data_IF_299698165873
#
_entry.id   IF_299698165873
#
_cell.length_a   1.000
_cell.length_b   1.000
_cell.length_c   1.000
_cell.angle_alpha   90.00
_cell.angle_beta   90.00
_cell.angle_gamma   90.00
#
_symmetry.space_group_name_H-M   'P 1'
#
loop_
_entity.id
_entity.type
_entity.pdbx_description
1 polymer ?
#
# COMPACT_ATOMS: atom_id res chain seq x y z
N UNK A 1 -60.51 40.66 33.19
CA UNK A 1 -60.30 39.50 32.72
C UNK A 1 -59.50 39.81 31.08
N UNK A 2 -58.27 39.38 31.32
CA UNK A 2 -57.40 39.49 30.15
C UNK A 2 -57.81 38.53 28.77
N UNK A 3 -57.92 38.69 27.76
CA UNK A 3 -58.01 38.29 26.20
C UNK A 3 -56.70 37.93 25.82
N UNK A 4 -56.48 37.25 25.74
CA UNK A 4 -54.73 36.49 25.28
C UNK A 4 -54.95 36.20 23.24
N UNK A 5 -54.40 37.30 23.07
CA UNK A 5 -53.94 37.16 21.66
C UNK A 5 -52.85 36.31 21.36
N UNK A 6 -52.71 34.97 21.07
CA UNK A 6 -51.68 34.73 20.43
C UNK A 6 -51.32 34.74 19.04
N UNK A 7 -49.88 35.60 18.83
CA UNK A 7 -49.53 35.87 16.86
C UNK A 7 -49.32 34.62 16.65
N UNK A 8 -49.55 34.61 15.20
CA UNK A 8 -49.30 33.44 14.31
C UNK A 8 -47.98 34.00 13.88
N UNK A 9 -47.06 32.72 13.30
CA UNK A 9 -45.75 32.95 12.58
C UNK A 9 -45.60 33.93 11.69
N UNK A 10 -46.90 34.53 11.23
CA UNK A 10 -47.06 35.35 10.42
C UNK A 10 -46.60 37.04 10.51
N UNK A 11 -46.81 37.28 11.62
CA UNK A 11 -46.92 38.29 12.51
C UNK A 11 -45.46 38.69 12.95
N UNK A 12 -44.81 37.94 12.95
CA UNK A 12 -42.78 37.74 13.24
C UNK A 12 -42.73 38.44 12.24
N UNK A 13 -42.88 37.96 11.13
CA UNK A 13 -41.72 38.48 9.53
C UNK A 13 -42.07 39.88 9.39
N UNK A 14 -43.39 40.82 9.85
CA UNK A 14 -43.56 41.35 9.33
C UNK A 14 -42.63 42.99 10.00
N UNK A 15 -42.24 42.65 11.75
CA UNK A 15 -41.75 43.36 12.62
C UNK A 15 -40.19 42.92 12.13
N UNK A 16 -39.51 41.92 11.57
CA UNK A 16 -38.04 42.22 11.86
C UNK A 16 -37.69 42.63 10.96
N UNK A 17 -37.23 43.93 10.80
CA UNK A 17 -35.92 44.56 10.50
C UNK A 17 -34.90 44.00 9.57
N UNK A 18 -35.07 42.49 9.07
CA UNK A 18 -33.73 41.82 8.65
C UNK A 18 -33.98 42.22 7.14
N UNK A 19 -33.21 43.16 6.60
CA UNK A 19 -32.91 43.75 4.92
C UNK A 19 -33.00 43.00 3.59
N UNK A 20 -33.36 42.73 3.33
CA UNK A 20 -32.82 41.50 1.89
C UNK A 20 -31.27 41.33 1.61
N UNK A 21 -30.37 41.80 1.71
CA UNK A 21 -29.26 41.98 2.35
C UNK A 21 -28.45 40.56 3.22
N UNK A 22 -29.32 40.75 4.80
CA UNK A 22 -29.30 39.94 5.32
C UNK A 22 -29.27 38.43 5.25
N UNK A 23 -30.95 38.35 4.41
CA UNK A 23 -31.74 37.21 4.32
C UNK A 23 -30.55 36.56 2.82
N UNK A 24 -30.53 37.47 1.69
CA UNK A 24 -28.91 36.99 0.86
C UNK A 24 -28.22 36.39 1.49
N UNK A 25 -27.31 37.07 2.57
CA UNK A 25 -26.10 36.74 3.05
C UNK A 25 -26.57 35.10 3.66
N UNK A 26 -27.41 35.18 4.35
CA UNK A 26 -27.86 33.56 5.43
C UNK A 26 -28.10 32.62 4.30
N UNK A 27 -28.58 32.95 2.93
CA UNK A 27 -28.90 32.08 2.15
C UNK A 27 -27.24 31.62 1.46
N UNK A 28 -26.35 33.15 1.26
CA UNK A 28 -25.39 32.12 0.95
C UNK A 28 -24.39 31.56 1.81
N UNK A 29 -24.64 31.67 2.88
CA UNK A 29 -23.88 31.44 3.74
C UNK A 29 -24.44 29.49 4.32
N UNK A 30 -26.13 29.59 4.66
CA UNK A 30 -26.46 27.90 3.75
C UNK A 30 -26.10 27.10 3.16
N UNK A 31 -25.65 27.76 1.61
CA UNK A 31 -25.09 27.25 0.19
C UNK A 31 -24.29 26.88 0.38
N UNK A 32 -23.07 27.69 0.79
CA UNK A 32 -21.39 27.64 1.33
C UNK A 32 -21.59 26.27 2.39
N UNK A 33 -22.04 26.29 3.19
CA UNK A 33 -22.35 25.35 4.43
C UNK A 33 -23.19 24.03 3.87
N UNK A 34 -23.82 24.13 3.10
CA UNK A 34 -24.16 22.91 2.05
C UNK A 34 -23.51 22.43 1.49
N UNK A 35 -22.65 23.29 0.31
CA UNK A 35 -21.42 22.82 -0.47
C UNK A 35 -20.19 22.42 0.42
N UNK A 36 -20.02 23.18 1.54
CA UNK A 36 -18.87 21.90 2.42
C UNK A 36 -19.26 21.42 3.00
N UNK A 37 -20.52 20.69 3.31
CA UNK A 37 -21.46 19.38 3.75
C UNK A 37 -21.01 18.11 2.46
N UNK A 38 -21.78 18.73 1.17
CA UNK A 38 -21.11 18.01 0.25
C UNK A 38 -20.10 17.97 -0.70
N UNK A 39 -18.88 18.69 -0.24
CA UNK A 39 -17.64 18.68 -0.05
C UNK A 39 -17.57 17.52 0.92
N UNK A 40 -18.03 17.26 1.78
CA UNK A 40 -17.35 16.24 2.97
C UNK A 40 -18.15 15.10 2.90
N UNK A 41 -19.41 15.22 1.70
CA UNK A 41 -19.01 13.34 1.51
C UNK A 41 -17.92 13.30 0.75
N UNK A 42 -16.76 12.56 1.20
CA UNK A 42 -15.81 12.62 0.52
C UNK A 42 -16.02 11.70 -0.81
N UNK A 43 -15.54 11.89 -1.83
CA UNK A 43 -15.19 11.24 -3.38
C UNK A 43 -14.59 10.16 -2.44
N UNK A 44 -15.48 8.89 -2.24
CA UNK A 44 -14.79 7.59 -2.06
C UNK A 44 -15.54 7.29 -0.89
N UNK A 45 -16.46 7.28 -0.22
CA UNK A 45 -17.55 6.45 0.64
C UNK A 45 -17.32 5.32 0.95
N UNK A 46 -16.58 4.17 1.37
CA UNK A 46 -16.65 3.10 1.37
C UNK A 46 -15.42 2.08 1.78
N UNK A 47 -15.57 1.31 2.54
CA UNK A 47 -14.44 0.14 2.25
C UNK A 47 -13.30 -0.17 0.83
N UNK A 48 -12.49 0.09 0.45
CA UNK A 48 -12.40 -0.92 -0.53
C UNK A 48 -11.90 -2.51 -0.41
N UNK A 49 -12.86 -3.71 -1.44
CA UNK A 49 -12.78 -4.65 -1.50
C UNK A 49 -11.57 -5.07 -2.31
N UNK A 50 -11.75 -6.63 -2.38
CA UNK A 50 -11.63 -7.62 -3.70
C UNK A 50 -12.57 -7.82 -4.48
N UNK A 51 -12.66 -8.18 -5.76
CA UNK A 51 -13.21 -8.94 -6.58
C UNK A 51 -12.28 -9.72 -7.83
N UNK A 52 -12.40 -11.11 -7.25
CA UNK A 52 -10.97 -11.45 -7.79
C UNK A 52 -10.12 -11.04 -7.53
N UNK A 53 -9.21 -10.69 -9.10
CA UNK A 53 -7.99 -10.51 -8.87
C UNK A 53 -7.86 -8.78 -8.93
N UNK A 54 -9.06 -8.17 -8.65
CA UNK A 54 -9.17 -6.41 -8.67
C UNK A 54 -8.86 -6.38 -7.20
N UNK A 55 -8.54 -4.93 -6.87
CA UNK A 55 -9.19 -4.00 -6.15
C UNK A 55 -10.67 -3.34 -7.19
N UNK A 56 -11.63 -3.18 -5.89
CA UNK A 56 -12.60 -2.23 -6.15
C UNK A 56 -13.04 -1.23 -4.87
N UNK A 57 -13.35 0.02 -5.02
CA UNK A 57 -14.37 0.50 -4.34
C UNK A 57 -15.66 1.37 -4.92
N UNK A 58 -16.71 0.76 -3.70
CA UNK A 58 -17.70 0.90 -4.46
C UNK A 58 -18.42 0.62 -5.61
N UNK A 59 -17.92 -0.71 -5.76
CA UNK A 59 -17.70 -1.37 -7.14
C UNK A 59 -17.34 -1.28 -8.10
N UNK A 60 -16.86 -0.53 -8.28
CA UNK A 60 -15.95 0.32 -9.49
C UNK A 60 -14.30 -0.25 -9.50
N UNK A 61 -13.21 -0.27 -10.38
CA UNK A 61 -11.78 -0.67 -10.14
C UNK A 61 -11.21 0.42 -9.44
N UNK A 62 -10.39 0.29 -8.54
CA UNK A 62 -9.51 0.87 -7.70
C UNK A 62 -8.05 0.67 -7.78
N UNK A 63 -7.86 1.28 -8.89
CA UNK A 63 -5.95 1.37 -9.05
C UNK A 63 -5.71 2.66 -8.27
N UNK A 64 -4.59 2.19 -8.27
CA UNK A 64 -3.75 3.51 -7.29
C UNK A 64 -2.16 3.68 -7.22
N UNK A 65 -2.13 4.98 -7.23
CA UNK A 65 -0.42 5.42 -7.25
C UNK A 65 -0.43 5.84 -5.48
N UNK A 66 0.88 5.24 -4.76
CA UNK A 66 0.63 5.59 -3.30
C UNK A 66 2.43 5.88 -3.12
N UNK A 67 2.57 5.98 -1.95
CA UNK A 67 3.78 6.21 -1.02
C UNK A 67 3.96 5.87 0.31
N UNK A 68 5.36 5.70 0.89
CA UNK A 68 5.30 5.10 2.24
C UNK A 68 5.81 6.41 3.16
N UNK A 69 5.57 6.67 4.58
CA UNK A 69 5.83 7.45 5.40
C UNK A 69 5.86 7.05 6.77
N UNK A 70 6.39 6.28 7.10
CA UNK A 70 6.53 5.60 8.17
C UNK A 70 6.55 6.57 9.59
N UNK A 71 7.74 7.67 9.49
CA UNK A 71 7.70 8.60 10.64
C UNK A 71 6.43 9.21 10.83
N UNK A 72 4.91 9.37 10.47
CA UNK A 72 4.04 10.50 10.56
C UNK A 72 3.62 10.07 12.48
N UNK A 73 2.92 8.80 12.90
CA UNK A 73 3.24 8.90 13.78
C UNK A 73 3.84 9.05 15.03
N UNK A 74 4.93 9.42 15.17
CA UNK A 74 5.94 9.48 15.57
C UNK A 74 6.52 10.88 16.13
N UNK A 75 6.35 11.47 14.60
CA UNK A 75 6.22 12.76 14.63
C UNK A 75 4.83 13.95 15.09
N UNK A 76 4.03 13.44 14.63
CA UNK A 76 2.36 13.88 15.05
C UNK A 76 1.89 13.37 16.99
N UNK A 77 3.06 12.66 17.21
CA UNK A 77 3.18 12.77 18.57
C UNK A 77 3.74 14.53 19.77
N UNK A 78 4.37 15.08 18.75
CA UNK A 78 4.67 16.52 19.11
C UNK A 78 3.76 17.51 18.36
N UNK A 79 2.36 17.88 18.96
CA UNK A 79 2.13 19.11 18.52
C UNK A 79 2.24 20.22 17.40
N UNK A 80 3.60 20.30 17.89
CA UNK A 80 4.33 21.54 16.88
C UNK A 80 4.88 20.96 15.23
N UNK A 81 4.46 19.49 15.40
CA UNK A 81 5.53 19.24 14.34
C UNK A 81 4.80 18.29 13.23
N UNK A 82 2.95 17.95 13.68
CA UNK A 82 2.05 17.59 13.52
C UNK A 82 1.35 18.21 11.96
N UNK A 83 2.15 19.54 11.49
CA UNK A 83 2.07 20.01 10.20
C UNK A 83 3.10 19.57 9.47
N UNK A 84 3.67 18.70 9.49
CA UNK A 84 4.55 18.06 8.70
C UNK A 84 3.54 16.76 8.11
N UNK A 85 2.87 16.54 8.99
CA UNK A 85 2.30 15.64 8.57
C UNK A 85 1.21 15.82 7.84
N UNK A 86 0.68 16.77 7.86
CA UNK A 86 -0.61 18.06 7.23
C UNK A 86 0.17 18.09 5.95
N UNK A 87 1.57 18.45 5.52
CA UNK A 87 1.62 18.89 4.19
C UNK A 87 2.10 17.72 3.47
N UNK A 88 3.14 16.80 3.83
CA UNK A 88 3.01 15.33 3.14
C UNK A 88 2.13 14.83 2.69
N UNK A 89 0.36 14.94 3.31
CA UNK A 89 -0.46 14.43 3.17
C UNK A 89 -1.21 15.61 1.84
N UNK A 90 -1.10 16.70 2.04
CA UNK A 90 -1.82 17.21 1.15
C UNK A 90 -0.78 17.41 0.40
N UNK A 91 0.52 17.18 0.03
CA UNK A 91 1.13 17.18 -1.30
C UNK A 91 1.16 16.11 -2.27
N UNK A 92 0.77 15.12 -1.32
CA UNK A 92 0.74 13.41 -1.64
C UNK A 92 -0.49 13.67 -2.80
N UNK A 93 -1.26 14.33 -1.67
CA UNK A 93 -2.66 14.63 -2.39
C UNK A 93 -3.15 15.35 -3.90
N UNK A 94 -2.34 16.77 -3.83
CA UNK A 94 -1.88 17.64 -4.65
C UNK A 94 -1.51 16.48 -5.95
N UNK A 95 -0.33 15.83 -5.82
CA UNK A 95 0.15 14.64 -6.55
C UNK A 95 -0.30 13.48 -7.35
N UNK A 96 -1.90 13.66 -6.75
CA UNK A 96 -2.65 12.97 -7.03
C UNK A 96 -2.39 11.51 -6.90
N UNK A 97 -2.07 11.37 -5.65
CA UNK A 97 -1.32 10.18 -4.70
C UNK A 97 -2.60 9.32 -3.89
N UNK A 98 -2.89 8.61 -3.78
CA UNK A 98 -4.28 7.92 -3.16
C UNK A 98 -4.17 6.91 -1.93
N UNK A 99 -2.65 6.27 -1.87
CA UNK A 99 -2.51 5.39 -0.51
C UNK A 99 -0.89 5.45 0.12
N UNK A 100 -1.14 5.67 1.19
CA UNK A 100 -0.37 5.73 1.74
C UNK A 100 0.10 4.66 2.83
N UNK A 101 1.04 3.99 2.77
CA UNK A 101 1.34 3.28 4.06
C UNK A 101 2.16 3.82 5.24
N UNK A 102 1.69 3.13 6.35
CA UNK A 102 2.41 4.09 7.52
C UNK A 102 2.64 3.13 8.35
N UNK A 103 2.85 3.45 9.47
CA UNK A 103 3.61 2.23 10.87
C UNK A 103 2.59 2.21 11.74
N UNK A 104 1.82 1.81 12.48
CA UNK A 104 0.99 1.83 13.61
C UNK A 104 1.47 0.83 14.21
N UNK A 105 3.15 0.88 14.63
CA UNK A 105 3.48 0.39 15.82
C UNK A 105 5.13 1.28 16.13
N UNK A 106 5.16 1.31 17.28
CA UNK A 106 6.60 1.67 17.76
C UNK A 106 7.02 1.18 18.93
N UNK A 107 7.58 0.14 19.16
CA UNK A 107 7.89 -0.90 20.42
C UNK A 107 9.21 -0.71 21.10
N UNK A 108 8.98 -0.22 22.26
CA UNK A 108 10.02 0.26 23.35
C UNK A 108 10.96 1.50 22.72
N UNK A 109 11.76 1.88 23.68
CA UNK A 109 12.58 3.17 23.46
C UNK A 109 11.78 4.62 23.33
N UNK A 110 12.16 5.16 23.01
CA UNK A 110 12.19 6.91 23.05
C UNK A 110 10.82 7.10 22.06
N UNK A 111 9.64 7.93 22.38
CA UNK A 111 8.52 8.00 21.20
C UNK A 111 7.68 6.65 21.13
N UNK A 112 7.51 5.59 22.14
CA UNK A 112 7.23 4.36 21.97
C UNK A 112 5.71 4.61 22.39
N UNK A 113 5.02 3.59 20.74
CA UNK A 113 3.56 3.72 21.15
C UNK A 113 3.40 2.49 21.74
N UNK A 114 4.06 1.24 21.70
CA UNK A 114 3.82 0.00 22.73
C UNK A 114 4.88 0.00 23.60
N UNK A 115 5.09 0.75 24.87
CA UNK A 115 6.24 0.86 25.97
C UNK A 115 6.45 0.01 26.26
N UNK A 116 5.47 -1.42 26.37
CA UNK A 116 5.14 -2.25 27.23
C UNK A 116 4.57 -3.39 26.58
N UNK A 117 4.10 -4.77 27.18
CA UNK A 117 3.08 -5.68 26.23
C UNK A 117 2.24 -5.13 26.99
N UNK A 118 1.40 -4.49 25.91
CA UNK A 118 -0.13 -4.01 26.57
C UNK A 118 -0.04 -2.84 27.09
N UNK A 119 0.87 -2.28 27.12
CA UNK A 119 0.84 -0.99 27.96
C UNK A 119 1.52 0.51 26.82
N UNK A 120 0.79 1.77 26.97
CA UNK A 120 0.45 2.00 25.56
C UNK A 120 0.86 3.44 26.15
N UNK A 121 2.13 4.50 25.42
CA UNK A 121 1.77 5.97 24.93
C UNK A 121 0.20 6.46 24.62
N UNK A 122 -0.55 7.09 25.35
CA UNK A 122 -1.72 7.62 24.51
C UNK A 122 -1.67 8.94 23.93
N UNK A 123 -0.47 9.87 24.12
CA UNK A 123 -0.03 10.82 23.29
C UNK A 123 0.57 10.38 21.53
N UNK A 124 1.32 9.46 21.59
CA UNK A 124 2.02 8.65 20.75
C UNK A 124 0.57 7.99 19.90
N UNK A 125 -0.70 7.47 20.49
CA UNK A 125 -1.90 6.75 19.89
C UNK A 125 -2.62 8.07 18.95
N UNK A 126 -2.38 8.97 19.98
CA UNK A 126 -3.36 10.35 19.44
C UNK A 126 -2.52 11.03 18.45
N UNK A 127 -1.06 10.42 18.37
CA UNK A 127 -0.48 10.87 17.01
C UNK A 127 -0.86 10.08 15.94
N UNK A 128 -1.46 8.65 15.78
CA UNK A 128 -2.08 8.34 15.00
C UNK A 128 -3.29 8.37 14.65
N UNK A 129 -4.28 9.00 15.44
CA UNK A 129 -5.05 9.51 15.48
C UNK A 129 -5.08 10.32 14.36
N UNK A 130 -4.46 11.41 15.02
CA UNK A 130 -4.51 12.67 14.12
C UNK A 130 -3.62 12.40 12.55
N UNK A 131 -2.85 11.14 12.11
CA UNK A 131 -2.74 10.72 10.62
C UNK A 131 -3.58 10.28 10.00
N UNK A 132 -4.34 9.69 10.84
CA UNK A 132 -6.01 8.58 10.24
C UNK A 132 -7.00 9.84 10.18
N UNK A 133 -7.17 11.09 10.52
CA UNK A 133 -8.26 11.80 10.59
C UNK A 133 -7.54 12.67 9.41
N UNK A 134 -6.44 13.01 9.35
CA UNK A 134 -5.54 14.30 8.42
C UNK A 134 -5.72 13.57 6.94
N UNK A 135 -5.48 12.03 6.70
CA UNK A 135 -5.85 11.20 5.67
C UNK A 135 -6.98 11.51 4.86
N UNK A 136 -7.97 11.11 5.56
CA UNK A 136 -9.29 11.52 5.56
C UNK A 136 -9.89 12.61 5.23
N UNK A 137 -9.25 13.79 5.48
CA UNK A 137 -9.32 14.97 5.02
C UNK A 137 -8.82 15.70 3.67
N UNK A 138 -7.99 14.77 3.13
CA UNK A 138 -7.28 14.48 2.06
C UNK A 138 -7.59 14.10 1.48
N UNK A 139 -8.38 12.56 1.53
CA UNK A 139 -9.17 11.75 1.20
C UNK A 139 -7.81 10.51 0.63
N UNK A 140 -6.85 9.74 1.40
CA UNK A 140 -5.84 9.26 1.29
C UNK A 140 -6.51 8.60 1.74
N UNK A 141 -6.11 6.95 1.47
CA UNK A 141 -6.22 5.53 2.22
C UNK A 141 -5.30 5.05 2.64
N UNK A 142 -4.82 4.34 3.80
CA UNK A 142 -3.79 4.08 4.41
C UNK A 142 -4.14 2.32 4.89
N UNK A 143 -2.86 1.85 4.78
CA UNK A 143 -1.99 0.94 4.80
C UNK A 143 -1.73 0.68 6.30
N UNK A 144 -1.75 0.21 7.05
CA UNK A 144 -1.62 -0.02 8.03
C UNK A 144 -0.67 -1.29 8.96
N UNK A 145 0.67 -1.02 9.25
CA UNK A 145 1.54 -2.47 9.39
C UNK A 145 1.40 -2.39 11.31
N UNK A 146 1.50 -3.75 11.35
CA UNK A 146 1.24 -3.82 12.99
C UNK A 146 2.73 -3.89 13.59
N UNK A 147 3.64 -4.13 13.00
CA UNK A 147 4.67 -4.20 13.60
C UNK A 147 6.25 -4.92 12.50
N UNK A 148 7.35 -4.56 12.97
CA UNK A 148 8.89 -4.67 12.33
C UNK A 148 9.09 -5.95 12.32
N UNK A 149 9.43 -6.49 11.30
CA UNK A 149 10.69 -7.78 11.48
C UNK A 149 12.18 -6.86 11.77
N UNK A 150 12.43 -5.38 11.53
CA UNK A 150 13.95 -5.02 12.05
C UNK A 150 13.64 -4.47 13.09
N UNK A 151 14.65 -4.03 13.88
CA UNK A 151 15.11 -3.30 14.86
C UNK A 151 14.42 -1.90 15.26
N UNK A 152 14.28 -1.34 14.02
CA UNK A 152 14.00 0.36 14.08
C UNK A 152 12.58 -0.17 14.23
N UNK A 153 12.52 1.50 15.41
CA UNK A 153 11.71 1.33 15.79
C UNK A 153 10.92 0.10 17.04
N UNK A 154 11.66 -0.64 17.42
CA UNK A 154 11.61 -1.93 18.20
C UNK A 154 11.38 -3.83 17.39
N UNK A 155 10.13 -3.55 16.44
CA UNK A 155 9.89 -4.81 15.93
C UNK A 155 9.95 -6.17 16.57
N UNK A 156 10.16 -7.13 16.30
CA UNK A 156 10.10 -8.61 16.77
C UNK A 156 10.95 -8.88 17.54
N UNK A 157 11.98 -8.04 17.40
CA UNK A 157 13.18 -8.66 18.37
C UNK A 157 13.06 -7.77 19.86
N UNK A 158 12.39 -6.86 19.90
CA UNK A 158 11.42 -5.84 21.03
C UNK A 158 10.38 -6.59 21.75
N UNK A 159 10.03 -7.36 21.18
CA UNK A 159 9.12 -8.69 21.44
C UNK A 159 9.09 -9.82 21.95
N UNK A 160 10.69 -10.38 22.06
CA UNK A 160 10.98 -11.32 22.30
C UNK A 160 11.75 -10.65 23.59
N UNK A 161 12.51 -9.72 23.27
CA UNK A 161 13.21 -9.29 24.62
C UNK A 161 12.25 -9.25 25.57
N UNK A 162 11.10 -8.63 25.50
CA UNK A 162 10.14 -8.28 26.60
C UNK A 162 9.71 -9.58 27.17
N UNK A 163 9.52 -10.75 26.28
CA UNK A 163 9.80 -12.25 26.91
C UNK A 163 10.64 -12.92 27.50
N UNK A 164 11.83 -12.46 27.36
CA UNK A 164 13.02 -12.93 27.64
C UNK A 164 13.47 -12.22 29.02
N UNK A 165 12.81 -10.87 29.45
CA UNK A 165 12.87 -10.09 30.44
C UNK A 165 11.70 -10.67 31.30
N UNK A 166 10.50 -11.04 30.79
CA UNK A 166 9.72 -11.82 31.62
C UNK A 166 9.63 -12.78 32.16
N UNK A 167 11.32 -13.59 31.99
CA UNK A 167 11.87 -15.16 32.18
C UNK A 167 11.35 -16.14 31.48
N UNK A 168 10.41 -15.63 30.27
CA UNK A 168 10.35 -16.55 28.85
C UNK A 168 12.10 -16.89 28.28
N UNK A 169 12.88 -18.14 28.23
CA UNK A 169 12.91 -18.87 27.26
C UNK A 169 12.96 -18.92 26.05
N UNK A 170 13.81 -18.09 25.53
CA UNK A 170 13.72 -17.24 24.39
C UNK A 170 15.06 -18.01 23.56
N UNK A 171 15.43 -18.65 22.04
CA UNK A 171 16.74 -18.73 21.46
C UNK A 171 16.99 -17.98 20.71
N UNK A 172 16.24 -17.25 20.06
CA UNK A 172 16.46 -16.52 18.76
C UNK A 172 15.35 -15.15 18.42
N UNK A 173 15.21 -14.33 17.93
CA UNK A 173 14.23 -13.18 17.54
C UNK A 173 13.58 -14.20 16.57
N UNK A 174 13.09 -15.43 15.94
CA UNK A 174 12.34 -16.08 14.91
C UNK A 174 11.58 -16.59 15.98
N UNK A 175 12.08 -16.86 17.41
CA UNK A 175 10.85 -17.48 18.20
C UNK A 175 9.35 -16.63 18.52
N UNK A 176 9.96 -14.99 17.99
CA UNK A 176 8.33 -13.98 17.45
C UNK A 176 7.41 -15.17 16.97
N UNK A 177 7.63 -16.03 15.87
CA UNK A 177 6.53 -16.54 15.08
C UNK A 177 6.31 -18.00 15.64
N UNK A 178 6.74 -18.38 16.74
CA UNK A 178 6.28 -19.78 17.57
C UNK A 178 5.78 -19.39 18.76
N UNK A 179 6.23 -18.63 19.49
CA UNK A 179 6.30 -18.73 20.99
C UNK A 179 5.06 -18.29 21.32
N UNK A 180 4.38 -18.97 22.26
CA UNK A 180 2.77 -19.05 22.22
C UNK A 180 2.52 -17.47 23.09
N UNK A 181 3.59 -17.15 24.41
CA UNK A 181 3.58 -15.80 24.96
C UNK A 181 4.40 -14.49 23.85
N UNK A 182 4.87 -14.59 23.30
CA UNK A 182 5.44 -13.47 22.34
C UNK A 182 4.32 -13.18 20.91
N UNK A 183 3.77 -14.46 20.85
CA UNK A 183 2.44 -14.76 19.75
C UNK A 183 1.01 -13.92 20.44
N UNK A 184 0.94 -13.94 21.50
CA UNK A 184 0.04 -13.46 22.76
C UNK A 184 0.45 -11.52 23.09
N UNK A 185 1.70 -11.00 23.07
CA UNK A 185 1.69 -9.66 22.91
C UNK A 185 1.28 -9.03 22.01
N UNK A 186 2.22 -9.90 20.75
CA UNK A 186 1.37 -9.35 19.09
C UNK A 186 -0.15 -9.16 19.14
N UNK A 187 -0.83 -10.37 19.19
CA UNK A 187 -2.45 -10.05 19.33
C UNK A 187 -2.80 -9.23 20.25
N UNK A 188 -2.44 -9.37 21.42
CA UNK A 188 -2.94 -7.75 22.55
C UNK A 188 -2.68 -6.58 21.63
N UNK A 189 -1.34 -6.17 20.85
CA UNK A 189 -1.07 -5.04 20.11
C UNK A 189 -2.44 -4.86 18.95
N UNK A 190 -2.40 -6.01 18.02
CA UNK A 190 -3.30 -6.06 16.93
C UNK A 190 -4.93 -5.78 17.36
N UNK A 191 -4.75 -6.39 18.69
CA UNK A 191 -6.69 -6.09 19.18
C UNK A 191 -6.61 -4.56 19.63
N UNK A 192 -5.33 -4.23 20.32
CA UNK A 192 -6.01 -2.37 20.92
C UNK A 192 -5.92 -1.75 19.65
N UNK A 193 -5.02 -1.72 18.30
CA UNK A 193 -5.15 -0.65 17.36
C UNK A 193 -6.13 -1.20 16.41
N UNK A 194 -6.94 -2.23 16.33
CA UNK A 194 -8.12 -2.28 15.39
C UNK A 194 -9.42 -1.90 16.52
N UNK A 195 -9.54 -2.06 17.45
CA UNK A 195 -10.19 -1.22 18.46
C UNK A 195 -10.55 -0.05 18.84
N UNK A 196 -9.05 0.49 18.55
CA UNK A 196 -9.40 2.28 19.07
C UNK A 196 -10.13 2.74 18.36
N UNK A 197 -10.64 3.48 19.33
CA UNK A 197 -11.57 4.51 18.82
C UNK A 197 -10.95 6.23 18.61
N UNK A 198 -10.76 6.49 17.39
CA UNK A 198 -10.02 7.55 16.94
C UNK A 198 -10.53 9.26 17.75
N UNK A 199 -9.72 9.07 18.47
CA UNK A 199 -10.10 11.05 19.54
C UNK A 199 -10.22 12.08 18.95
N UNK A 200 -9.70 12.34 17.20
CA UNK A 200 -10.57 13.31 16.13
C UNK A 200 -11.65 12.61 15.93
N UNK A 201 -11.74 11.71 14.95
CA UNK A 201 -13.00 11.27 13.91
C UNK A 201 -13.61 10.75 14.94
N UNK A 202 -13.94 10.00 16.30
CA UNK A 202 -14.99 9.34 17.00
C UNK A 202 -15.40 7.75 16.41
N UNK A 203 -14.79 7.63 15.22
CA UNK A 203 -14.68 6.18 14.68
C UNK A 203 -13.72 5.27 15.02
N UNK A 204 -14.61 4.11 15.27
CA UNK A 204 -13.35 3.04 15.46
C UNK A 204 -12.30 2.36 14.20
N UNK A 205 -11.38 2.24 14.34
CA UNK A 205 -10.21 1.85 13.34
C UNK A 205 -10.82 1.05 12.18
N UNK A 206 -11.58 0.07 13.13
CA UNK A 206 -11.99 -0.67 12.26
C UNK A 206 -13.60 -0.67 11.38
N UNK A 207 -14.00 0.33 11.94
CA UNK A 207 -14.83 1.17 11.46
C UNK A 207 -14.55 2.43 10.22
N UNK A 208 -13.37 2.64 10.45
CA UNK A 208 -13.22 3.82 9.43
C UNK A 208 -12.53 3.81 8.10
N UNK A 209 -13.63 3.55 6.92
CA UNK A 209 -13.22 3.54 5.72
C UNK A 209 -11.75 4.18 5.46
N UNK A 210 -11.52 5.45 5.94
CA UNK A 210 -9.91 6.19 5.56
C UNK A 210 -8.95 4.83 5.58
N UNK A 211 -9.01 3.86 6.35
CA UNK A 211 -8.06 1.98 6.49
C UNK A 211 -8.47 2.22 4.93
N UNK A 212 -7.68 1.44 4.69
CA UNK A 212 -7.43 0.64 3.10
C UNK A 212 -6.99 -1.23 3.78
N UNK A 213 -6.40 -1.06 4.46
CA UNK A 213 -5.64 -2.50 4.59
C UNK A 213 -4.98 -2.31 6.07
N UNK A 214 -4.73 -3.71 6.93
CA UNK A 214 -4.53 -4.40 8.15
C UNK A 214 -3.08 -5.09 6.89
N UNK A 215 -1.36 -4.48 7.78
CA UNK A 215 -0.51 -5.50 7.80
C UNK A 215 0.31 -6.45 8.51
N UNK A 216 0.29 -7.68 8.65
CA UNK A 216 0.56 -8.11 9.51
C UNK A 216 1.88 -7.86 10.12
N UNK A 217 3.20 -7.83 8.97
CA UNK A 217 4.68 -6.97 9.31
C UNK A 217 5.70 -6.77 8.29
N UNK A 218 6.11 -5.93 8.85
CA UNK A 218 7.01 -4.83 7.78
C UNK A 218 8.21 -6.05 7.66
N UNK A 219 7.90 -6.72 6.20
CA UNK A 219 9.08 -7.79 5.82
C UNK A 219 9.62 -8.64 6.58
N UNK A 220 8.46 -9.80 6.92
CA UNK A 220 9.14 -11.01 7.55
C UNK A 220 10.44 -11.51 7.12
N UNK A 221 11.10 -12.18 7.92
CA UNK A 221 11.81 -12.88 7.34
C UNK A 221 12.52 -13.92 8.88
N UNK A 222 12.75 -14.87 8.51
CA UNK A 222 12.82 -16.27 9.47
C UNK A 222 13.87 -17.21 8.81
N UNK A 223 15.13 -16.68 10.18
CA UNK A 223 16.73 -17.55 10.14
C UNK A 223 16.65 -19.00 10.38
N UNK A 224 15.84 -19.52 11.31
CA UNK A 224 16.02 -20.64 12.08
C UNK A 224 14.49 -21.79 10.96
N UNK A 225 13.89 -21.05 10.16
CA UNK A 225 13.48 -22.15 8.94
C UNK A 225 13.58 -21.15 7.19
N UNK A 226 14.49 -21.93 6.56
CA UNK A 226 14.63 -21.21 5.07
C UNK A 226 13.12 -21.61 4.41
N UNK A 227 12.38 -22.86 4.90
CA UNK A 227 11.19 -23.43 3.82
C UNK A 227 10.39 -22.38 3.53
N UNK A 228 10.38 -21.17 4.56
CA UNK A 228 8.99 -20.99 4.67
C UNK A 228 7.68 -21.26 5.72
N UNK A 229 7.95 -22.21 6.07
CA UNK A 229 6.86 -22.94 6.48
C UNK A 229 6.31 -22.20 7.70
N UNK A 230 7.45 -22.18 8.90
CA UNK A 230 7.14 -21.37 9.90
C UNK A 230 6.19 -19.94 9.96
N UNK A 231 6.75 -19.04 9.08
CA UNK A 231 6.54 -18.37 9.13
C UNK A 231 4.97 -18.39 8.29
N UNK A 232 4.61 -19.73 7.35
CA UNK A 232 3.27 -19.71 6.57
C UNK A 232 2.29 -19.80 7.97
N UNK A 233 2.68 -20.81 9.19
CA UNK A 233 1.66 -21.11 10.42
C UNK A 233 1.55 -20.17 11.03
N UNK A 234 2.26 -19.12 11.12
CA UNK A 234 2.09 -18.15 11.70
C UNK A 234 1.44 -16.75 11.66
N UNK A 235 1.36 -17.05 9.79
CA UNK A 235 0.81 -15.85 9.15
C UNK A 235 -0.90 -16.47 9.41
N UNK A 236 -0.90 -17.91 9.18
CA UNK A 236 -2.53 -18.35 9.30
C UNK A 236 -2.99 -18.31 10.56
N UNK A 237 -2.12 -18.25 11.73
CA UNK A 237 -3.18 -18.07 13.27
C UNK A 237 -3.36 -16.21 13.06
N UNK A 238 -2.16 -15.54 12.79
CA UNK A 238 -2.90 -14.12 13.09
C UNK A 238 -3.62 -13.71 11.73
N UNK A 239 -3.75 -14.04 10.87
CA UNK A 239 -4.66 -13.58 9.59
C UNK A 239 -6.46 -14.02 10.18
N UNK A 240 -6.01 -15.28 10.53
CA UNK A 240 -7.66 -15.59 11.31
C UNK A 240 -7.70 -14.64 12.48
N UNK A 241 -7.08 -14.32 13.52
CA UNK A 241 -7.19 -13.86 14.73
C UNK A 241 -7.64 -12.28 13.84
N UNK A 242 -6.98 -11.47 13.15
CA UNK A 242 -7.28 -10.42 12.56
C UNK A 242 -8.44 -10.30 11.80
N UNK A 243 -9.06 -11.50 11.23
CA UNK A 243 -10.09 -11.38 10.28
C UNK A 243 -11.47 -11.34 11.30
N UNK A 244 -11.40 -11.83 12.77
CA UNK A 244 -12.48 -12.37 14.07
C UNK A 244 -12.50 -10.77 14.44
N UNK A 245 -11.46 -10.17 14.45
CA UNK A 245 -11.70 -8.62 14.96
C UNK A 245 -12.43 -7.70 14.29
N UNK A 246 -11.91 -7.96 12.40
CA UNK A 246 -12.34 -7.25 11.57
C UNK A 246 -12.74 -7.78 10.13
N UNK A 247 -13.75 -8.12 10.03
CA UNK A 247 -14.16 -8.64 8.59
C UNK A 247 -14.17 -7.52 7.27
N UNK A 248 -14.14 -5.70 7.40
CA UNK A 248 -14.19 -4.75 6.69
C UNK A 248 -12.83 -4.33 5.68
N UNK A 249 -11.87 -4.67 6.71
CA UNK A 249 -10.41 -4.14 5.88
C UNK A 249 -9.85 -5.37 5.51
N UNK A 250 -9.42 -5.00 4.20
CA UNK A 250 -8.36 -5.93 3.44
C UNK A 250 -6.97 -6.14 4.89
N UNK A 251 -6.77 -7.49 4.37
CA UNK A 251 -5.55 -7.93 5.11
C UNK A 251 -4.06 -8.06 4.21
N UNK A 252 -3.03 -7.86 4.25
CA UNK A 252 -1.95 -8.39 3.43
C UNK A 252 -0.79 -8.81 4.89
N UNK A 253 0.00 -9.50 4.31
CA UNK A 253 1.20 -10.17 5.02
C UNK A 253 2.42 -8.75 5.39
N UNK A 254 2.78 -8.04 4.66
CA UNK A 254 4.01 -7.07 4.40
C UNK A 254 5.13 -7.94 3.64
N UNK A 255 5.13 -8.68 2.61
CA UNK A 255 6.04 -9.23 1.91
C UNK A 255 7.00 -8.55 1.10
N UNK A 256 8.53 -9.07 1.42
CA UNK A 256 9.23 -8.56 0.06
C UNK A 256 8.87 -9.38 -1.02
N UNK A 257 8.66 -10.18 -1.03
CA UNK A 257 8.35 -10.94 -2.38
C UNK A 257 9.11 -12.32 -2.21
N UNK A 258 9.68 -12.45 -1.29
CA UNK A 258 10.94 -14.09 -1.55
C UNK A 258 10.22 -15.55 -1.79
N UNK A 259 10.19 -16.19 -2.71
CA UNK A 259 9.63 -17.14 -2.89
C UNK A 259 10.86 -18.39 -2.05
N UNK A 260 9.78 -19.45 -1.64
CA UNK A 260 9.90 -20.45 -0.57
C UNK A 260 10.10 -21.63 -1.57
N UNK A 261 9.63 -22.89 -0.23
CA UNK A 261 10.22 -24.34 -0.99
C UNK A 261 8.13 -24.68 -1.87
N UNK A 262 8.04 -23.94 -1.49
CA UNK A 262 6.14 -24.76 -2.35
C UNK A 262 6.59 -24.68 -3.48
N UNK A 263 7.24 -23.33 -4.44
CA UNK A 263 7.73 -23.79 -6.30
C UNK A 263 9.18 -23.64 -5.97
N UNK A 264 9.94 -24.47 -5.68
CA UNK A 264 11.10 -24.86 -5.83
C UNK A 264 12.32 -23.56 -6.69
N UNK A 265 11.76 -23.99 -8.23
CA UNK A 265 11.98 -23.19 -9.61
C UNK A 265 11.97 -22.04 -9.48
N UNK A 266 11.35 -21.44 -8.59
CA UNK A 266 10.80 -19.80 -8.24
C UNK A 266 11.59 -19.27 -7.80
N UNK A 267 12.35 -20.02 -7.14
CA UNK A 267 13.98 -19.87 -5.85
C UNK A 267 14.72 -18.90 -6.69
N UNK A 268 15.04 -19.16 -7.85
CA UNK A 268 15.93 -18.49 -9.20
C UNK A 268 16.01 -17.27 -9.05
N UNK A 269 14.63 -16.90 -9.00
CA UNK A 269 14.28 -15.28 -9.02
C UNK A 269 14.46 -14.52 -7.79
N UNK A 270 14.70 -14.92 -6.48
CA UNK A 270 15.12 -14.60 -5.99
C UNK A 270 16.78 -13.65 -5.95
N UNK A 271 17.04 -12.58 -5.25
CA UNK A 271 18.78 -12.29 -5.26
C UNK A 271 19.95 -13.00 -5.08
N UNK A 272 19.54 -14.35 -4.78
CA UNK A 272 20.75 -15.22 -4.66
C UNK A 272 20.61 -15.83 -3.09
N UNK A 273 20.02 -15.58 -2.51
CA UNK A 273 19.32 -15.71 -1.40
C UNK A 273 17.91 -16.08 -0.84
N UNK A 274 17.45 -16.81 0.47
CA UNK A 274 16.16 -17.29 0.77
C UNK A 274 16.40 -16.38 2.53
N UNK A 275 15.19 -15.77 2.91
CA UNK A 275 14.94 -15.07 4.39
C UNK A 275 13.98 -15.53 5.27
N UNK A 276 13.77 -17.15 4.34
CA UNK A 276 12.76 -17.92 5.10
C UNK A 276 11.25 -17.51 5.19
N UNK A 277 10.55 -17.11 4.00
CA UNK A 277 9.36 -16.92 3.21
C UNK A 277 9.39 -17.41 2.49
N UNK A 278 7.84 -17.17 1.97
CA UNK A 278 7.14 -18.12 1.10
C UNK A 278 6.25 -17.47 0.50
N UNK A 279 6.07 -16.69 -0.73
CA UNK A 279 5.16 -15.79 -1.13
C UNK A 279 4.13 -16.31 -1.82
N UNK A 280 4.29 -17.86 -2.47
CA UNK A 280 3.02 -18.57 -2.77
C UNK A 280 2.22 -19.13 -1.56
N UNK A 281 2.90 -19.78 -0.71
CA UNK A 281 1.98 -20.15 0.34
C UNK A 281 1.58 -19.19 1.46
N UNK A 282 2.74 -18.08 1.91
CA UNK A 282 2.33 -17.26 2.76
C UNK A 282 0.91 -16.32 2.01
N UNK A 283 0.74 -15.81 0.74
CA UNK A 283 -0.53 -15.40 0.47
C UNK A 283 -1.63 -16.46 -0.31
N UNK A 284 -1.31 -17.65 -0.02
CA UNK A 284 -2.51 -18.66 -0.40
C UNK A 284 -3.72 -18.46 1.10
N UNK A 285 -3.15 -18.00 2.22
CA UNK A 285 -3.66 -18.04 3.30
C UNK A 285 -4.87 -17.80 3.50
N UNK A 286 -6.23 -18.28 3.67
CA UNK A 286 -7.68 -17.68 3.69
C UNK A 286 -8.01 -16.23 3.54
N UNK A 287 -7.13 -15.45 5.10
CA UNK A 287 -7.43 -14.30 5.46
C UNK A 287 -6.58 -13.50 4.60
N UNK A 288 -5.82 -14.11 3.90
CA UNK A 288 -5.14 -12.66 3.33
C UNK A 288 -5.80 -12.44 1.61
N UNK A 289 -5.63 -11.04 1.97
CA UNK A 289 -6.95 -10.30 0.63
C UNK A 289 -5.97 -10.12 -0.55
N UNK A 290 -4.51 -9.85 -0.45
CA UNK A 290 -3.98 -9.13 -1.54
C UNK A 290 -2.21 -9.43 -1.35
N UNK A 291 -1.66 -9.76 -2.24
CA UNK A 291 0.27 -10.04 -1.90
C UNK A 291 0.77 -8.59 -2.09
N UNK A 292 1.96 -8.29 -1.44
CA UNK A 292 3.15 -7.90 -1.26
C UNK A 292 4.08 -8.05 -2.16
N UNK A 293 4.93 -6.99 -2.92
CA UNK A 293 6.70 -7.37 -3.06
C UNK A 293 7.12 -5.71 -2.91
N UNK A 294 8.10 -6.06 -2.55
CA UNK A 294 9.15 -4.81 -1.99
C UNK A 294 10.08 -5.23 -3.10
N UNK A 295 11.26 -4.47 -4.01
CA UNK A 295 12.40 -4.13 -4.24
C UNK A 295 13.59 -3.40 -3.88
N UNK A 296 14.52 -3.59 -3.88
CA UNK A 296 15.92 -2.44 -3.69
C UNK A 296 16.33 -3.39 -4.60
N UNK A 297 16.86 -3.25 -5.64
CA UNK A 297 17.85 -4.00 -6.44
C UNK A 297 19.67 -3.21 -5.86
N UNK A 298 19.40 -2.04 -5.85
CA UNK A 298 20.67 -0.94 -5.28
C UNK A 298 21.13 -1.93 -4.15
N UNK A 299 20.11 -2.36 -3.09
CA UNK A 299 20.59 -3.20 -1.92
C UNK A 299 20.89 -4.23 -1.84
N UNK A 300 20.20 -5.05 -2.50
CA UNK A 300 20.19 -6.76 -2.81
C UNK A 300 21.29 -7.35 -3.71
N UNK A 301 21.36 -6.21 -4.95
CA UNK A 301 22.29 -6.48 -5.67
C UNK A 301 24.07 -5.69 -5.82
N UNK A 302 23.89 -5.05 -4.40
CA UNK A 302 25.16 -4.23 -4.32
C UNK A 302 25.86 -4.81 -4.81
N UNK A 303 26.93 -3.85 -5.85
CA UNK A 303 28.39 -4.02 -6.87
C UNK A 303 27.44 -4.38 -8.39
N UNK A 304 26.70 -4.56 -8.72
CA UNK A 304 26.09 -4.88 -10.00
C UNK A 304 25.41 -3.24 -10.65
N UNK A 305 26.05 -3.36 -11.98
CA UNK A 305 25.46 -2.07 -13.35
C UNK A 305 24.10 -1.78 -12.75
N UNK A 306 23.64 -0.81 -13.30
CA UNK A 306 22.11 -0.52 -13.46
C UNK A 306 21.29 -1.67 -14.55
N UNK A 307 21.88 -1.71 -15.40
CA UNK A 307 21.15 -2.23 -16.35
C UNK A 307 21.19 -3.97 -15.96
N UNK A 308 21.57 -4.43 -14.79
CA UNK A 308 21.69 -6.08 -14.43
C UNK A 308 20.44 -5.71 -13.00
N UNK A 309 20.91 -4.71 -12.17
CA UNK A 309 19.47 -4.21 -11.38
C UNK A 309 17.89 -3.98 -12.15
N UNK A 310 18.47 -3.19 -13.38
CA UNK A 310 16.82 -2.66 -13.64
C UNK A 310 16.30 -4.85 -14.43
N UNK A 311 17.56 -5.44 -15.03
CA UNK A 311 16.87 -6.49 -15.56
C UNK A 311 16.29 -7.40 -14.38
N UNK A 312 17.10 -7.64 -13.34
CA UNK A 312 16.54 -7.94 -12.22
C UNK A 312 14.92 -7.51 -11.67
N UNK A 313 14.82 -6.33 -11.52
CA UNK A 313 13.82 -5.49 -10.91
C UNK A 313 12.25 -5.99 -11.86
N UNK A 314 12.93 -5.82 -13.22
CA UNK A 314 11.55 -6.11 -14.37
C UNK A 314 11.32 -7.72 -14.65
N UNK A 315 12.36 -9.14 -14.09
CA UNK A 315 12.13 -10.31 -13.95
C UNK A 315 11.16 -10.45 -12.49
N UNK A 316 11.90 -9.73 -11.52
CA UNK A 316 11.08 -9.69 -10.23
C UNK A 316 9.67 -9.33 -10.13
N UNK A 317 9.14 -8.20 -10.86
CA UNK A 317 7.45 -7.33 -10.98
C UNK A 317 6.94 -8.75 -11.93
N UNK A 318 7.70 -8.92 -12.91
CA UNK A 318 7.07 -9.56 -14.14
C UNK A 318 6.25 -11.53 -13.57
N UNK A 319 7.49 -11.79 -12.58
CA UNK A 319 7.32 -13.44 -11.66
C UNK A 319 6.07 -13.13 -11.14
N UNK A 320 6.39 -12.25 -9.96
CA UNK A 320 5.11 -12.06 -8.64
C UNK A 320 3.65 -12.04 -9.72
N UNK A 321 3.52 -10.53 -11.00
CA UNK A 321 2.72 -10.81 -11.43
C UNK A 321 2.12 -11.87 -12.16
N UNK A 322 2.57 -12.89 -13.01
CA UNK A 322 2.46 -13.95 -13.23
C UNK A 322 1.62 -14.63 -11.87
N UNK A 323 2.27 -15.18 -10.77
CA UNK A 323 2.18 -16.06 -9.94
C UNK A 323 0.72 -15.27 -9.06
N UNK A 324 0.49 -13.99 -9.14
CA UNK A 324 -0.41 -13.66 -8.40
C UNK A 324 -1.71 -13.64 -9.38
N UNK A 325 -1.61 -13.35 -10.60
CA UNK A 325 -2.80 -13.41 -11.72
C UNK A 325 -3.07 -15.07 -11.44
N UNK A 326 -2.20 -16.09 -12.02
CA UNK A 326 -2.65 -17.50 -12.05
C UNK A 326 -2.65 -18.62 -10.91
N UNK A 327 -1.55 -18.31 -9.92
CA UNK A 327 -1.72 -18.93 -8.59
C UNK A 327 -2.51 -18.84 -7.30
N UNK A 328 -2.28 -17.11 -7.04
CA UNK A 328 -2.95 -17.06 -6.00
C UNK A 328 -4.60 -16.08 -6.39
N UNK A 329 -4.51 -15.68 -7.33
CA UNK A 329 -5.55 -14.91 -7.97
C UNK A 329 -6.23 -13.71 -6.93
N UNK A 330 -4.92 -13.30 -6.09
CA UNK A 330 -4.88 -12.04 -5.95
C UNK A 330 -4.29 -11.15 -6.32
N UNK A 331 -5.41 -9.39 -5.92
CA UNK A 331 -4.32 -8.18 -6.42
C UNK A 331 -2.68 -8.38 -6.11
N UNK A 332 -2.00 -7.78 -6.40
CA UNK A 332 -0.27 -7.42 -6.49
C UNK A 332 -0.11 -5.57 -6.14
N UNK A 333 0.48 -5.58 -5.52
CA UNK A 333 0.64 -4.38 -4.77
C UNK A 333 2.68 -4.18 -4.78
N UNK A 334 2.85 -3.60 -5.53
CA UNK A 334 4.55 -3.46 -5.09
C UNK A 334 4.37 -1.93 -4.27
N UNK A 335 4.52 -2.74 -3.01
CA UNK A 335 4.53 -1.86 -1.69
C UNK A 335 5.49 -1.30 -1.18
N UNK A 336 6.91 -1.29 -1.48
CA UNK A 336 8.09 -0.64 -1.37
C UNK A 336 9.06 -0.89 -3.07
N UNK A 337 9.29 0.34 -3.27
CA UNK A 337 10.22 0.48 -4.11
C UNK A 337 10.78 1.92 -4.21
N UNK A 338 12.50 1.90 -4.72
CA UNK A 338 13.27 3.30 -4.63
C UNK A 338 14.24 3.22 -5.46
N UNK A 339 14.87 4.59 -5.08
CA UNK A 339 16.67 4.38 -6.09
C UNK A 339 17.24 5.61 -4.80
N UNK A 340 18.24 4.67 -4.20
CA UNK A 340 19.00 5.59 -2.82
C UNK A 340 19.95 7.00 -3.53
N UNK A 341 19.70 7.70 -3.07
CA UNK A 341 20.93 8.79 -2.82
C UNK A 341 22.34 8.34 -2.47
N UNK A 342 22.27 7.29 -2.09
CA UNK A 342 23.42 6.53 -1.20
C UNK A 342 24.52 5.68 -2.50
N UNK A 343 23.92 5.65 -3.39
CA UNK A 343 24.33 5.00 -4.54
C UNK A 343 25.83 6.10 -4.70
N UNK A 344 26.98 5.19 -5.37
CA UNK A 344 28.19 6.09 -5.58
C UNK A 344 27.95 6.78 -6.59
N UNK A 345 26.73 6.27 -7.27
CA UNK A 345 27.09 7.05 -8.85
C UNK A 345 25.57 8.09 -8.60
N UNK A 346 24.75 8.16 -8.05
CA UNK A 346 23.37 8.71 -8.17
C UNK A 346 23.38 10.12 -8.37
N UNK A 347 22.12 10.49 -9.13
CA UNK A 347 21.90 11.70 -9.58
C UNK A 347 20.65 11.42 -9.67
N UNK A 348 19.81 12.34 -9.68
CA UNK A 348 17.99 12.70 -10.11
C UNK A 348 17.87 12.01 -11.39
N UNK A 349 18.24 12.57 -12.45
CA UNK A 349 18.06 11.34 -13.32
C UNK A 349 17.99 9.93 -14.00
N UNK A 350 19.04 9.28 -12.82
CA UNK A 350 18.56 7.59 -12.76
C UNK A 350 17.66 7.34 -11.69
N UNK A 351 17.45 8.40 -10.30
CA UNK A 351 16.06 7.94 -9.25
C UNK A 351 15.09 8.30 -10.72
N UNK A 352 15.02 9.57 -11.54
CA UNK A 352 13.45 9.73 -12.58
C UNK A 352 13.31 8.75 -13.45
N UNK A 353 14.74 8.14 -14.10
CA UNK A 353 14.65 6.86 -14.77
C UNK A 353 14.28 5.75 -14.20
N UNK A 354 14.37 5.32 -13.29
CA UNK A 354 14.32 4.19 -12.74
C UNK A 354 12.85 4.39 -12.38
N UNK A 355 12.15 5.30 -11.46
CA UNK A 355 10.66 5.40 -11.10
C UNK A 355 9.55 5.54 -12.76
N UNK A 356 10.28 5.96 -13.36
CA UNK A 356 9.57 6.08 -14.98
C UNK A 356 9.60 4.56 -15.38
N UNK A 357 10.21 3.51 -14.96
CA UNK A 357 10.81 2.70 -15.81
C UNK A 357 9.59 1.51 -14.79
N UNK A 358 9.99 1.64 -13.65
CA UNK A 358 8.54 1.06 -12.43
C UNK A 358 7.41 1.31 -12.73
N UNK A 359 7.12 2.59 -12.85
CA UNK A 359 5.51 3.15 -13.18
C UNK A 359 4.80 2.34 -14.13
N UNK A 360 6.03 2.37 -15.77
CA UNK A 360 5.45 2.06 -16.86
C UNK A 360 5.28 0.50 -16.77
N UNK A 361 6.14 -0.04 -15.90
CA UNK A 361 5.53 -1.70 -15.75
C UNK A 361 4.44 -1.86 -15.13
N UNK A 362 4.48 -1.30 -13.79
CA UNK A 362 2.77 -1.07 -13.05
C UNK A 362 1.79 -0.82 -13.67
N UNK A 363 1.83 0.17 -14.97
CA UNK A 363 0.40 1.02 -15.78
C UNK A 363 0.43 -0.81 -16.72
N UNK A 364 1.48 -0.93 -17.54
CA UNK A 364 1.30 -1.91 -18.60
C UNK A 364 0.65 -3.32 -18.06
N UNK A 365 1.10 -3.91 -16.65
CA UNK A 365 0.53 -4.96 -15.93
C UNK A 365 -0.97 -4.77 -15.46
N UNK A 366 -1.44 -3.53 -14.95
CA UNK A 366 -2.91 -3.06 -14.58
C UNK A 366 -3.67 -2.95 -15.91
N UNK A 367 -3.20 -2.55 -16.49
CA UNK A 367 -4.02 -2.30 -18.00
C UNK A 367 -4.41 -3.24 -18.69
N UNK A 368 -3.20 -4.72 -18.57
CA UNK A 368 -3.63 -5.71 -19.36
C UNK A 368 -4.89 -7.00 -19.05
N UNK A 369 -5.64 -6.21 -18.08
CA UNK A 369 -6.80 -7.80 -17.23
C UNK A 369 -6.14 -7.67 -16.10
N UNK A 370 -4.90 -7.14 -15.63
CA UNK A 370 -4.13 -8.04 -14.30
C UNK A 370 -4.45 -7.64 -12.78
N UNK A 371 -3.66 -8.27 -12.04
CA UNK A 371 -3.35 -8.04 -10.88
C UNK A 371 -3.24 -6.99 -10.14
N UNK A 372 -2.43 -6.42 -10.74
CA UNK A 372 -1.68 -5.46 -10.01
C UNK A 372 -2.26 -3.72 -9.86
N UNK A 373 -2.44 -3.52 -9.05
CA UNK A 373 -3.15 -2.81 -8.03
C UNK A 373 -2.46 -1.23 -8.21
N UNK A 374 -1.40 -1.27 -7.81
CA UNK A 374 -0.56 0.20 -7.32
C UNK A 374 0.60 -0.32 -6.88
N UNK A 375 1.51 0.75 -7.07
CA UNK A 375 2.72 1.27 -6.04
C UNK A 375 2.64 2.24 -5.42
N UNK A 376 3.84 2.04 -4.30
CA UNK A 376 3.70 2.38 -3.18
C UNK A 376 5.56 3.09 -2.81
N UNK A 377 5.93 4.25 -3.94
CA UNK A 377 7.35 4.61 -3.58
C UNK A 377 8.13 4.91 -2.06
N UNK A 378 8.71 4.20 -1.97
CA UNK A 378 9.95 4.59 -1.00
C UNK A 378 10.54 5.89 -1.42
N UNK A 379 10.84 6.55 -0.61
CA UNK A 379 9.92 7.35 0.65
C UNK A 379 9.02 8.82 0.49
N UNK A 380 7.99 9.14 0.99
CA UNK A 380 7.96 10.66 1.01
C UNK A 380 8.24 11.33 2.26
N UNK A 381 8.63 12.54 2.32
CA UNK A 381 8.98 13.30 3.55
C UNK A 381 8.25 14.98 3.36
N UNK A 382 8.28 15.34 4.47
CA UNK A 382 7.92 16.91 4.17
C UNK A 382 9.00 17.56 4.54
N UNK A 383 9.20 18.82 4.56
CA UNK A 383 10.24 19.76 4.38
C UNK A 383 11.08 19.82 5.63
N UNK A 384 12.21 19.90 5.76
CA UNK A 384 12.94 20.08 7.15
C UNK A 384 13.14 18.50 8.04
N UNK A 385 13.19 17.42 7.40
CA UNK A 385 13.06 16.49 7.97
C UNK A 385 14.36 15.41 7.98
N UNK A 386 15.71 16.06 7.31
CA UNK A 386 16.82 15.52 7.17
C UNK A 386 17.25 14.39 8.17
N UNK A 387 16.82 14.24 9.45
CA UNK A 387 17.02 13.65 10.13
C UNK A 387 16.52 12.40 10.27
N UNK A 388 15.34 12.42 9.69
CA UNK A 388 14.75 11.07 9.15
C UNK A 388 15.12 10.46 7.49
N UNK A 389 16.09 10.73 7.01
CA UNK A 389 16.34 10.82 5.82
C UNK A 389 17.49 9.15 5.76
N UNK A 390 16.63 8.03 4.50
CA UNK A 390 17.70 7.30 4.46
C UNK A 390 18.81 6.89 3.33
N UNK A 391 18.38 7.75 2.68
CA UNK A 391 18.75 7.91 1.21
C UNK A 391 17.87 7.88 0.34
N UNK A 392 16.12 7.64 0.61
CA UNK A 392 15.23 7.45 -0.48
C UNK A 392 14.04 8.29 -0.34
N UNK A 393 14.41 9.17 0.39
CA UNK A 393 13.42 10.70 0.76
C UNK A 393 13.40 11.18 -0.69
N UNK A 394 12.07 11.45 -1.21
CA UNK A 394 11.98 12.40 -1.74
C UNK A 394 10.70 13.63 -1.45
N UNK A 395 11.20 14.40 -1.39
CA UNK A 395 10.27 15.91 -0.80
C UNK A 395 10.01 16.85 -2.33
N UNK A 396 8.82 16.14 -2.32
CA UNK A 396 7.74 16.73 -3.71
C UNK A 396 7.94 18.02 -4.09
N UNK A 397 8.18 19.22 -2.96
CA UNK A 397 8.31 20.50 -2.78
C UNK A 397 9.54 20.21 -3.73
N UNK A 398 10.73 20.19 -3.40
CA UNK A 398 11.97 20.02 -3.56
C UNK A 398 12.49 19.09 -4.98
N UNK A 399 11.97 17.77 -4.93
CA UNK A 399 12.52 16.96 -6.24
C UNK A 399 11.19 17.03 -7.41
N UNK A 400 11.02 18.59 -7.72
CA UNK A 400 10.11 18.95 -9.08
C UNK A 400 10.52 17.82 -10.46
N UNK A 401 11.21 17.54 -10.92
CA UNK A 401 11.30 16.28 -11.93
C UNK A 401 10.86 15.03 -11.59
N UNK A 402 11.18 14.50 -9.87
CA UNK A 402 10.60 13.00 -9.65
C UNK A 402 8.83 13.36 -9.20
N UNK A 403 8.52 14.72 -8.62
CA UNK A 403 7.33 14.99 -8.57
C UNK A 403 6.80 14.88 -9.65
N UNK A 404 6.89 15.40 -10.79
CA UNK A 404 6.45 15.45 -12.28
C UNK A 404 5.68 13.98 -12.52
N UNK A 405 7.08 13.18 -12.52
CA UNK A 405 6.54 11.50 -12.63
C UNK A 405 5.60 11.03 -11.86
N UNK A 406 5.73 11.21 -10.33
CA UNK A 406 4.60 10.22 -9.76
C UNK A 406 3.04 11.33 -9.84
N UNK A 407 3.19 12.27 -10.41
CA UNK A 407 1.73 13.29 -10.47
C UNK A 407 1.00 12.48 -12.09
N UNK A 408 2.42 12.38 -12.78
CA UNK A 408 1.91 11.54 -14.45
C UNK A 408 1.43 10.44 -14.28
N UNK A 409 2.09 9.70 -13.48
CA UNK A 409 1.78 8.23 -12.68
C UNK A 409 0.26 8.18 -12.08
N UNK A 410 0.08 8.68 -11.35
CA UNK A 410 -0.86 9.11 -10.55
C UNK A 410 -1.92 9.57 -11.59
N UNK A 411 -2.23 10.09 -12.69
CA UNK A 411 -3.13 10.49 -13.52
C UNK A 411 -3.43 9.77 -14.26
N UNK A 412 -2.10 8.66 -14.89
CA UNK A 412 -2.40 7.50 -16.01
C UNK A 412 -3.11 6.61 -15.13
N UNK A 413 -3.12 6.09 -14.05
CA UNK A 413 -3.36 5.17 -13.25
C UNK A 413 -5.08 5.53 -12.75
N UNK A 414 -5.32 6.36 -12.66
CA UNK A 414 -6.78 7.25 -12.33
C UNK A 414 -7.29 7.15 -13.57
N UNK A 415 -6.83 7.46 -15.05
CA UNK A 415 -7.11 7.45 -16.13
C UNK A 415 -8.08 5.85 -16.35
N UNK A 416 -6.79 4.76 -16.22
CA UNK A 416 -6.42 3.58 -16.32
C UNK A 416 -8.18 3.03 -15.57
N UNK A 417 -8.25 2.93 -14.24
CA UNK A 417 -9.34 2.65 -13.46
C UNK A 417 -10.78 3.31 -14.56
N UNK A 418 -11.15 4.86 -14.31
CA UNK A 418 -12.14 5.08 -15.45
C UNK A 418 -12.23 4.94 -16.46
N UNK A 419 -11.27 4.38 -17.13
CA UNK A 419 -11.54 3.68 -18.67
C UNK A 419 -12.04 2.37 -18.11
N UNK A 420 -12.13 1.25 -17.66
CA UNK A 420 -12.06 0.21 -16.95
C UNK A 420 -13.24 0.44 -16.28
N UNK A 421 -13.97 0.87 -15.71
CA UNK A 421 -15.50 0.80 -15.31
C UNK A 421 -16.15 1.72 -16.31
N UNK A 422 -16.15 2.28 -17.25
CA UNK A 422 -16.75 2.53 -18.12
C UNK A 422 -16.78 0.98 -19.53
N UNK A 423 -15.98 0.75 -19.37
CA UNK A 423 -15.67 -0.93 -20.00
C UNK A 423 -16.47 -1.48 -19.65
N UNK A 424 -16.67 -1.97 -18.21
CA UNK A 424 -17.44 -3.11 -17.07
C UNK A 424 -19.17 -2.45 -17.48
N UNK A 425 -19.61 -1.61 -17.32
CA UNK A 425 -20.48 -0.93 -17.19
C UNK A 425 -20.82 -1.26 -19.10
N UNK A 426 -20.29 -1.14 -20.06
CA UNK A 426 -20.75 -1.63 -21.76
C UNK A 426 -20.77 -2.79 -21.95
N UNK A 427 -21.02 -3.94 -20.91
CA UNK A 427 -20.68 -5.14 -20.89
C UNK A 427 -22.12 -5.56 -20.97
N UNK A 428 -23.17 -5.74 -21.69
CA UNK A 428 -24.03 -6.71 -21.50
C UNK A 428 -24.62 -7.47 -20.83
N UNK A 429 -25.15 -7.68 -19.84
CA UNK A 429 -25.84 -8.91 -19.08
C UNK A 429 -26.13 -10.21 -19.83
N UNK A 430 -25.02 -10.57 -20.12
CA UNK A 430 -25.42 -11.56 -21.09
C UNK A 430 -25.03 -12.36 -22.26
N UNK A 431 -24.15 -12.58 -22.26
CA UNK A 431 -23.45 -13.90 -22.74
C UNK A 431 -22.44 -13.96 -22.80
N UNK A 432 -21.55 -15.33 -21.90
CA UNK A 432 -20.13 -15.72 -22.02
C UNK A 432 -19.44 -15.81 -23.72
N UNK A 433 -18.59 -14.53 -23.72
CA UNK A 433 -17.66 -14.51 -24.72
C UNK A 433 -16.31 -14.73 -24.40
N UNK A 434 -15.57 -16.31 -24.46
CA UNK A 434 -13.57 -15.75 -24.64
C UNK A 434 -13.38 -15.37 -25.87
N UNK A 435 -12.76 -14.16 -25.14
CA UNK A 435 -11.98 -13.20 -26.07
C UNK A 435 -10.48 -14.01 -26.80
N UNK A 436 -10.38 -14.80 -27.62
CA UNK A 436 -9.21 -15.08 -28.41
C UNK A 436 -8.87 -13.98 -29.02
N UNK A 437 -7.74 -13.31 -28.93
CA UNK A 437 -7.24 -12.31 -29.31
C UNK A 437 -5.76 -13.08 -30.61
N UNK A 438 -6.21 -13.48 -31.50
CA UNK A 438 -4.97 -13.87 -32.58
C UNK A 438 -5.72 -13.27 -34.24
N UNK A 439 -4.67 -12.05 -33.94
CA UNK A 439 -4.60 -11.67 -35.58
C UNK A 439 -4.36 -10.45 -35.59
N UNK A 440 -2.87 -10.54 -35.82
CA UNK A 440 -1.93 -9.42 -36.34
C UNK A 440 -0.59 -9.92 -37.35
N UNK A 441 -0.91 -10.49 -38.45
CA UNK A 441 0.30 -11.22 -38.87
C UNK A 441 -0.07 -10.46 -40.56
N UNK A 442 0.54 -9.28 -41.04
CA UNK A 442 0.54 -8.62 -42.20
C UNK A 442 1.60 -9.59 -42.80
N UNK A 443 0.36 -9.60 -44.27
CA UNK A 443 1.33 -10.37 -45.54
C UNK A 443 2.65 -9.80 -46.17
N UNK A 444 3.33 -11.15 -46.52
CA UNK A 444 4.08 -10.93 -47.34
C UNK A 444 4.41 -11.78 -48.14
N UNK A 445 3.91 -11.43 -49.66
CA UNK A 445 3.57 -12.57 -50.57
C UNK A 445 5.33 -12.85 -51.07
N UNK A 446 6.35 -14.09 -50.93
CA UNK A 446 7.39 -14.56 -51.71
C UNK A 446 7.14 -14.84 -53.33
N UNK A 447 7.41 -14.42 -54.41
CA UNK A 447 7.09 -14.57 -55.63
C UNK A 447 8.21 -15.72 -55.13
N UNK A 448 8.39 -17.41 -56.35
CA UNK A 448 9.69 -17.90 -56.22
C UNK A 448 9.77 -17.68 -58.00
N UNK A 449 11.14 -17.98 -58.34
CA UNK A 449 11.44 -18.27 -59.40
C UNK A 449 13.40 -18.31 -59.40
N UNK A 450 14.12 -18.74 -59.88
CA UNK A 450 13.92 -20.46 -60.44
C UNK A 450 15.43 -20.74 -60.79
N UNK A 451 15.49 -21.87 -60.82
CA UNK A 451 17.22 -22.61 -61.34
C UNK A 451 18.55 -22.85 -60.32
N UNK A 452 18.27 -24.01 -59.68
CA UNK A 452 19.57 -25.09 -60.10
C UNK A 452 21.21 -24.73 -60.02
N UNK A 453 21.32 -25.74 -59.66
CA UNK A 453 22.29 -26.77 -59.95
C UNK A 453 23.00 -27.80 -58.80
N UNK A 454 23.21 -29.17 -58.60
CA UNK A 454 24.40 -30.01 -58.09
C UNK A 454 25.35 -29.32 -56.91
N UNK A 455 25.58 -30.17 -55.91
CA UNK A 455 26.26 -31.49 -55.95
C UNK A 455 26.13 -32.07 -54.75
N UNK A 456 26.39 -33.72 -54.86
CA UNK A 456 26.38 -34.25 -53.92
C UNK A 456 27.81 -34.46 -52.86
N UNK A 457 27.50 -35.10 -51.74
CA UNK A 457 28.44 -36.07 -50.95
C UNK A 457 28.85 -35.77 -49.70
N UNK A 458 29.11 -36.39 -48.87
CA UNK A 458 29.82 -36.99 -48.03
C UNK A 458 30.71 -36.18 -47.14
N UNK A 459 30.90 -35.96 -45.27
CA UNK A 459 30.79 -37.64 -44.89
C UNK A 459 31.28 -37.30 -43.57
N UNK A 460 30.42 -38.19 -42.29
CA UNK A 460 31.33 -38.59 -41.29
C UNK A 460 32.02 -37.54 -40.17
N UNK A 461 31.42 -36.69 -38.79
CA UNK A 461 31.49 -38.05 -37.67
C UNK A 461 33.18 -37.77 -36.97
N UNK A 462 32.90 -37.14 -35.68
CA UNK A 462 33.67 -37.07 -34.82
C UNK A 462 35.04 -37.13 -35.09
N UNK A 463 35.70 -36.63 -33.31
CA UNK A 463 34.86 -36.51 -32.10
C UNK A 463 34.40 -35.16 -31.75
#
# INVERSE_FOLDING_TARGET
>A
MHSDFRPTMASFIRNSHLSWSVLVVLCMALLVSVCEARVHRGKGSGFVRTKGPNFVLNGSPFLFNGFNAYWMMNVATDPSERMKVTQVLQDAANAGLSVCRTWAFADGGDKALQISPGAYDERVFQGLDFVVAEARKYGLRLILSFVNNYKDFGGRQQYVNWARSSGVQINSDDDFYTNPIVKGYYKNHVQRVITRVNTITRIAYRDDTTIMAWELINEPRCQADSSGRTVNVWVQEMASFVKSLDRHHLLEVGMEGFYGDTMPERKQINPGYQVGTDFISNNLVRGIDFATIHAYPDQWLSGQNEESQMAFMQRWMWSHYQDSKTILKKPLVIAEFGKSSKDPEYNINKRDSYLNAVYRNIYMMARTGGTVGGGLVWQLMADGMASYCDGYEITLSENLSTSNIISQQSQAMSTLSQLLRIASENVPSGKNHKLQLDHIKGRRSSKTNHHHHHHAHNQKAMP
#
